data_IF_370792763332
#
_entry.id   IF_370792763332
#
_cell.length_a   1.000
_cell.length_b   1.000
_cell.length_c   1.000
_cell.angle_alpha   90.00
_cell.angle_beta   90.00
_cell.angle_gamma   90.00
#
_symmetry.space_group_name_H-M   'P 1'
#
loop_
_entity.id
_entity.type
_entity.pdbx_description
1 polymer ?
#
# COMPACT_ATOMS: atom_id res chain seq x y z
N UNK A 1 8.68 -53.49 -44.14
CA UNK A 1 8.14 -53.14 -42.78
C UNK A 1 8.77 -52.05 -41.93
N UNK A 2 9.41 -50.54 -42.43
CA UNK A 2 9.68 -49.85 -41.90
C UNK A 2 8.95 -48.86 -40.85
N UNK A 3 9.91 -48.79 -39.47
CA UNK A 3 9.58 -47.86 -38.85
C UNK A 3 9.62 -46.78 -38.85
N UNK A 4 9.26 -46.02 -38.89
CA UNK A 4 9.59 -44.17 -38.69
C UNK A 4 9.78 -44.06 -37.31
N UNK A 5 10.38 -43.79 -36.52
CA UNK A 5 10.53 -43.76 -35.15
C UNK A 5 11.04 -41.99 -35.31
N UNK A 6 9.70 -41.13 -35.03
CA UNK A 6 9.50 -39.74 -34.98
C UNK A 6 9.79 -39.49 -33.60
N UNK A 7 11.27 -38.69 -33.75
CA UNK A 7 11.83 -38.49 -32.21
C UNK A 7 11.64 -36.72 -32.27
N UNK A 8 10.60 -36.59 -31.68
CA UNK A 8 10.04 -35.00 -31.28
C UNK A 8 10.90 -34.32 -30.46
N UNK A 9 11.86 -33.42 -31.10
CA UNK A 9 13.09 -33.17 -29.99
C UNK A 9 12.07 -31.69 -29.51
N UNK A 10 11.92 -31.60 -28.06
CA UNK A 10 10.99 -31.03 -27.53
C UNK A 10 12.41 -30.00 -27.05
N UNK A 11 12.26 -28.48 -27.52
CA UNK A 11 13.06 -27.72 -27.32
C UNK A 11 12.31 -27.52 -25.76
N UNK A 12 13.03 -28.13 -24.63
CA UNK A 12 13.28 -27.52 -23.49
C UNK A 12 13.92 -26.19 -23.49
N UNK A 13 12.90 -25.05 -24.24
CA UNK A 13 13.81 -23.83 -23.86
C UNK A 13 13.40 -23.50 -21.97
N UNK A 14 14.54 -24.06 -21.26
CA UNK A 14 15.43 -23.28 -20.03
C UNK A 14 14.91 -22.40 -19.93
N UNK A 15 14.22 -21.57 -19.93
CA UNK A 15 13.61 -20.57 -19.52
C UNK A 15 14.20 -20.38 -17.84
N UNK A 16 15.13 -19.73 -17.85
CA UNK A 16 15.96 -19.66 -16.42
C UNK A 16 14.47 -18.16 -16.38
N UNK A 17 13.36 -18.81 -15.70
CA UNK A 17 12.69 -17.34 -15.14
C UNK A 17 13.38 -17.05 -13.67
N UNK A 18 14.55 -16.18 -14.02
CA UNK A 18 14.32 -15.19 -12.95
C UNK A 18 13.10 -14.82 -12.73
N UNK A 19 12.33 -15.54 -11.68
CA UNK A 19 11.01 -14.94 -11.30
C UNK A 19 11.40 -13.21 -10.95
N UNK A 20 11.69 -12.23 -11.77
CA UNK A 20 11.72 -10.92 -11.66
C UNK A 20 10.78 -10.94 -10.63
N UNK A 21 11.28 -10.62 -9.18
CA UNK A 21 10.48 -10.37 -8.08
C UNK A 21 9.45 -9.15 -8.67
N UNK A 22 8.39 -9.07 -8.99
CA UNK A 22 8.08 -8.01 -9.01
C UNK A 22 7.83 -7.52 -7.85
N UNK A 23 8.36 -6.28 -7.49
CA UNK A 23 8.80 -5.69 -6.25
C UNK A 23 7.33 -5.66 -5.86
N UNK A 24 6.13 -6.69 -5.82
CA UNK A 24 5.02 -5.91 -5.11
C UNK A 24 5.22 -5.65 -3.79
N UNK A 25 4.47 -4.90 -2.70
CA UNK A 25 4.30 -4.64 -1.42
C UNK A 25 4.48 -5.89 -0.65
N UNK A 26 6.10 -6.46 -0.68
CA UNK A 26 6.51 -8.07 -0.06
C UNK A 26 6.76 -7.43 1.41
N UNK A 27 5.77 -8.59 1.90
CA UNK A 27 6.12 -8.40 3.06
C UNK A 27 6.55 -10.16 3.45
N UNK A 28 7.47 -10.76 4.49
CA UNK A 28 8.30 -11.93 4.40
C UNK A 28 6.53 -12.88 4.77
N UNK A 29 6.36 -13.91 4.18
CA UNK A 29 5.68 -14.51 4.96
C UNK A 29 6.16 -15.60 5.95
N UNK A 30 7.48 -15.54 6.07
CA UNK A 30 8.28 -16.12 6.99
C UNK A 30 8.47 -15.47 8.48
N UNK A 31 8.21 -14.36 7.91
CA UNK A 31 7.96 -13.13 9.26
C UNK A 31 6.37 -12.78 9.33
N UNK A 32 5.95 -13.25 10.08
CA UNK A 32 4.30 -13.38 10.32
C UNK A 32 4.33 -12.58 11.53
N UNK A 33 5.14 -11.91 12.13
CA UNK A 33 5.28 -11.01 13.21
C UNK A 33 5.42 -9.77 12.90
N UNK A 34 5.59 -9.35 11.39
CA UNK A 34 5.44 -7.85 10.79
C UNK A 34 4.51 -7.57 10.69
N UNK A 35 3.42 -6.32 11.30
CA UNK A 35 2.46 -5.97 11.73
C UNK A 35 2.14 -4.24 10.93
N UNK A 36 1.23 -3.68 10.49
CA UNK A 36 0.70 -1.93 10.73
C UNK A 36 2.05 -1.30 9.70
N UNK A 37 2.24 -2.02 8.62
CA UNK A 37 3.04 -1.62 7.92
C UNK A 37 2.60 -0.40 7.61
N UNK A 38 3.07 1.17 7.83
CA UNK A 38 2.42 2.08 6.94
C UNK A 38 3.42 2.89 5.91
N UNK A 39 3.35 3.16 4.75
CA UNK A 39 4.78 4.18 4.40
C UNK A 39 3.55 5.69 3.59
N UNK A 40 4.68 6.69 4.35
CA UNK A 40 3.27 7.67 3.56
C UNK A 40 4.50 8.68 3.66
N UNK A 41 3.83 10.37 2.82
CA UNK A 41 4.53 11.10 2.96
C UNK A 41 4.54 12.00 4.18
N UNK A 42 5.82 12.76 5.09
CA UNK A 42 5.71 13.15 6.00
C UNK A 42 5.24 14.56 5.61
N UNK A 43 3.69 15.03 6.50
CA UNK A 43 3.15 16.30 6.40
C UNK A 43 4.17 17.39 7.41
N UNK A 44 4.22 18.10 7.12
CA UNK A 44 4.92 19.19 7.89
C UNK A 44 4.33 19.89 8.71
N UNK A 45 3.01 19.69 8.57
CA UNK A 45 1.76 20.07 9.43
C UNK A 45 1.14 18.64 10.29
N UNK A 46 1.73 18.73 11.44
CA UNK A 46 1.06 17.55 12.63
C UNK A 46 -0.06 18.25 12.52
N UNK A 47 -1.21 17.78 11.64
CA UNK A 47 -2.29 17.89 12.13
C UNK A 47 -2.79 17.72 13.56
N UNK A 48 -3.08 18.93 14.33
CA UNK A 48 -3.03 18.94 15.92
C UNK A 48 -4.12 17.96 16.37
N UNK A 49 -4.16 16.88 16.95
CA UNK A 49 -5.53 15.66 17.48
C UNK A 49 -6.57 16.52 17.69
N UNK A 50 -6.52 17.75 17.73
CA UNK A 50 -8.04 18.16 17.41
C UNK A 50 -8.90 18.17 16.17
N UNK A 51 -8.20 18.04 15.09
CA UNK A 51 -8.96 17.98 13.76
C UNK A 51 -9.25 16.29 13.72
N UNK A 52 -9.19 15.23 14.18
CA UNK A 52 -9.07 14.09 14.43
C UNK A 52 -10.25 13.52 14.95
N UNK A 53 -11.07 14.46 15.38
CA UNK A 53 -12.01 13.58 16.98
C UNK A 53 -13.25 13.54 16.00
N UNK A 54 -13.30 14.47 14.56
CA UNK A 54 -15.49 14.18 14.07
C UNK A 54 -15.50 13.61 13.10
N UNK A 55 -14.53 12.78 12.72
CA UNK A 55 -14.39 11.91 11.49
C UNK A 55 -13.00 11.30 10.86
N UNK A 56 -12.70 10.97 9.96
CA UNK A 56 -11.81 10.57 8.93
C UNK A 56 -10.56 11.65 8.87
N UNK A 57 -9.61 12.42 9.34
CA UNK A 57 -9.28 13.74 8.81
C UNK A 57 -9.15 13.60 7.59
N UNK A 58 -9.70 14.56 6.27
CA UNK A 58 -8.61 13.83 4.85
C UNK A 58 -7.66 14.43 4.59
N UNK A 59 -6.49 13.83 5.41
CA UNK A 59 -5.45 14.50 5.23
C UNK A 59 -4.62 13.31 4.26
N UNK A 60 -3.97 14.10 3.68
CA UNK A 60 -2.53 14.05 3.10
C UNK A 60 -1.63 12.67 3.47
N UNK A 61 -1.57 12.50 4.47
CA UNK A 61 -1.41 11.69 5.36
C UNK A 61 -1.47 10.17 5.04
N UNK A 62 -2.64 9.86 4.45
CA UNK A 62 -2.93 8.64 3.74
C UNK A 62 -2.46 8.34 2.52
N UNK A 63 -2.00 9.43 1.64
CA UNK A 63 -1.45 9.39 0.23
C UNK A 63 -0.58 8.32 -0.32
N UNK A 64 -0.61 7.97 -1.47
CA UNK A 64 0.33 7.14 -2.12
C UNK A 64 1.77 7.89 -2.23
N UNK A 65 2.97 7.21 -1.21
CA UNK A 65 4.18 7.88 -1.16
C UNK A 65 4.89 8.62 -2.54
N UNK A 66 4.50 9.20 -2.69
CA UNK A 66 5.14 10.31 -3.60
C UNK A 66 5.48 11.68 -3.18
N UNK A 67 6.78 12.20 -3.85
CA UNK A 67 7.86 12.95 -3.77
C UNK A 67 8.30 14.01 -4.62
N UNK A 68 8.10 15.04 -4.61
CA UNK A 68 8.61 15.73 -5.70
C UNK A 68 10.45 15.93 -5.69
N UNK A 69 11.13 15.66 -6.93
CA UNK A 69 12.38 15.57 -6.88
C UNK A 69 12.79 17.17 -6.59
N UNK A 70 12.46 18.12 -7.10
CA UNK A 70 12.95 19.61 -6.71
C UNK A 70 11.56 20.15 -5.52
N UNK A 71 12.47 21.14 -4.46
CA UNK A 71 10.95 22.04 -3.83
C UNK A 71 10.92 21.66 -1.96
N UNK A 72 10.03 22.11 -1.87
CA UNK A 72 9.70 22.04 -0.16
C UNK A 72 10.34 20.51 0.23
N UNK A 73 11.01 20.43 1.27
CA UNK A 73 11.46 18.72 1.68
C UNK A 73 10.25 18.37 2.21
N UNK A 74 9.54 17.37 1.25
CA UNK A 74 8.22 16.33 1.57
C UNK A 74 9.29 15.31 2.11
N UNK A 75 9.30 14.85 3.16
CA UNK A 75 9.51 12.95 3.67
C UNK A 75 8.88 12.56 3.31
N UNK A 76 9.29 11.06 3.66
CA UNK A 76 8.64 9.96 3.53
C UNK A 76 8.85 9.60 5.08
N UNK A 77 8.12 8.95 5.65
CA UNK A 77 7.35 7.91 6.54
C UNK A 77 7.22 6.56 6.87
N UNK A 78 8.22 6.07 7.17
CA UNK A 78 8.12 4.43 7.02
C UNK A 78 7.63 4.52 9.33
N UNK A 79 6.67 3.48 9.26
CA UNK A 79 6.53 3.12 10.54
C UNK A 79 5.73 1.60 10.60
N UNK A 80 6.04 0.86 11.40
CA UNK A 80 6.04 -0.84 11.76
C UNK A 80 6.25 -1.74 12.65
N UNK A 81 5.46 -2.23 12.73
CA UNK A 81 5.49 -3.27 14.18
C UNK A 81 6.17 -4.55 13.95
N UNK A 82 7.30 -5.02 15.11
CA UNK A 82 7.59 -6.61 15.13
C UNK A 82 6.99 -7.30 16.37
N UNK A 83 6.34 -8.04 16.05
CA UNK A 83 5.42 -8.65 17.77
C UNK A 83 5.94 -9.50 18.50
N UNK A 84 7.06 -8.82 18.84
CA UNK A 84 8.05 -9.55 20.33
C UNK A 84 8.91 -8.55 20.60
N UNK A 85 9.45 -9.04 21.87
CA UNK A 85 9.88 -7.74 22.64
C UNK A 85 11.27 -7.33 22.73
N UNK A 86 12.25 -8.33 21.73
CA UNK A 86 13.40 -7.69 21.10
C UNK A 86 13.95 -6.96 20.49
N UNK A 87 14.29 -5.52 20.35
CA UNK A 87 14.76 -4.79 19.08
C UNK A 87 15.74 -5.74 18.21
N UNK A 88 15.16 -5.61 17.19
CA UNK A 88 16.54 -6.06 16.11
C UNK A 88 17.11 -4.65 15.49
N UNK A 89 18.58 -4.80 14.97
CA UNK A 89 19.16 -3.73 14.36
C UNK A 89 18.95 -4.24 12.95
N UNK A 90 17.79 -3.06 12.16
CA UNK A 90 16.97 -3.08 10.90
C UNK A 90 17.86 -2.33 10.14
N UNK A 91 18.17 -2.35 8.57
CA UNK A 91 18.67 -1.62 7.37
C UNK A 91 17.84 -1.61 6.14
N UNK A 92 18.12 -0.07 5.85
CA UNK A 92 17.72 -0.63 4.83
C UNK A 92 17.92 -0.15 3.36
N UNK A 93 17.47 -0.33 2.58
CA UNK A 93 18.15 0.23 0.75
C UNK A 93 17.21 0.82 -0.03
N UNK A 94 17.57 1.83 -0.53
CA UNK A 94 16.57 2.38 -1.82
C UNK A 94 17.52 1.93 -2.99
N UNK A 95 16.53 1.42 -4.09
CA UNK A 95 16.36 0.64 -5.46
C UNK A 95 15.52 1.67 -6.71
N UNK A 96 16.82 2.20 -7.23
CA UNK A 96 15.40 2.77 -8.45
C UNK A 96 15.25 2.17 -8.99
N UNK A 97 14.18 2.04 -9.93
CA UNK A 97 13.19 1.23 -10.46
C UNK A 97 12.95 2.11 -12.47
N UNK A 98 12.66 1.14 -12.95
CA UNK A 98 11.81 1.63 -14.23
C UNK A 98 10.46 1.89 -14.59
N UNK A 99 9.85 2.42 -15.49
CA UNK A 99 8.30 2.47 -15.09
C UNK A 99 7.78 0.70 -15.20
N UNK A 100 8.28 -0.43 -15.54
CA UNK A 100 7.48 -1.19 -15.17
C UNK A 100 8.27 -1.83 -13.72
N UNK A 101 8.38 -1.01 -12.84
CA UNK A 101 9.07 -1.41 -11.61
C UNK A 101 10.18 -2.73 -10.98
N UNK A 102 10.87 -2.49 -12.55
CA UNK A 102 12.06 -3.82 -12.59
C UNK A 102 13.87 -2.59 -12.20
N UNK A 103 13.99 -2.94 -11.47
CA UNK A 103 15.82 -2.62 -11.01
C UNK A 103 16.07 -2.03 -12.39
N UNK A 104 16.74 -0.82 -12.09
CA UNK A 104 17.34 0.55 -13.11
C UNK A 104 18.77 -0.11 -13.51
N UNK A 105 19.47 -0.36 -14.18
CA UNK A 105 20.99 -0.47 -14.64
C UNK A 105 21.64 0.67 -13.81
N UNK A 106 21.19 2.01 -12.95
CA UNK A 106 22.12 2.75 -13.05
C UNK A 106 22.39 2.10 -11.22
N UNK A 107 23.62 2.90 -11.26
CA UNK A 107 24.22 2.56 -9.76
C UNK A 107 24.09 3.81 -8.83
N UNK A 108 24.00 3.25 -7.23
CA UNK A 108 23.51 3.82 -6.26
C UNK A 108 23.51 5.35 -6.44
N UNK A 109 25.15 5.89 -6.61
CA UNK A 109 25.61 7.66 -6.83
C UNK A 109 25.04 8.07 -7.69
N UNK A 110 24.31 7.44 -8.85
CA UNK A 110 23.93 7.99 -9.96
C UNK A 110 22.43 8.68 -9.42
N UNK A 111 21.66 7.63 -8.48
CA UNK A 111 20.37 8.24 -8.29
C UNK A 111 20.17 8.93 -6.80
N UNK A 112 21.19 8.75 -5.76
CA UNK A 112 21.28 9.49 -4.39
C UNK A 112 22.33 9.76 -4.23
N UNK A 113 22.80 10.66 -3.53
CA UNK A 113 23.76 10.85 -2.83
C UNK A 113 23.36 10.82 -1.49
N UNK A 114 24.77 9.70 -0.62
CA UNK A 114 24.06 9.97 0.30
C UNK A 114 25.28 10.79 1.26
N UNK A 115 25.18 11.04 2.45
CA UNK A 115 25.77 11.79 2.78
C UNK A 115 26.43 11.56 4.62
N UNK A 116 25.90 10.09 5.32
CA UNK A 116 26.26 9.28 6.19
C UNK A 116 25.78 7.97 5.78
N UNK A 117 26.58 7.11 6.20
CA UNK A 117 26.81 5.88 5.70
C UNK A 117 25.45 4.87 6.31
N UNK A 118 25.06 5.55 7.52
CA UNK A 118 24.26 5.16 8.38
C UNK A 118 22.59 5.08 7.77
N UNK A 119 22.23 3.99 7.05
CA UNK A 119 20.92 3.55 7.06
C UNK A 119 20.34 2.45 7.59
N UNK A 120 20.68 2.73 8.95
CA UNK A 120 20.31 1.47 10.03
C UNK A 120 18.66 2.10 11.07
N UNK A 121 17.79 1.73 10.96
CA UNK A 121 17.05 1.50 11.91
C UNK A 121 17.72 0.69 13.66
N UNK A 122 18.57 1.99 14.43
CA UNK A 122 19.05 1.88 15.01
C UNK A 122 17.93 2.27 16.61
N UNK A 123 18.32 2.46 17.54
CA UNK A 123 18.05 2.49 19.07
C UNK A 123 17.11 3.69 18.91
N UNK A 124 17.18 5.03 18.30
CA UNK A 124 16.86 5.60 17.90
C UNK A 124 14.94 6.08 17.33
N UNK A 125 14.96 5.10 16.63
CA UNK A 125 13.75 4.87 15.29
C UNK A 125 12.89 3.56 15.87
N UNK A 126 13.47 2.69 16.88
CA UNK A 126 13.34 1.52 17.43
C UNK A 126 12.51 1.96 19.12
N UNK A 127 11.12 1.78 19.06
CA UNK A 127 10.58 1.96 20.45
C UNK A 127 10.08 0.54 20.86
N UNK A 128 9.90 0.01 22.22
CA UNK A 128 9.23 -1.07 22.99
C UNK A 128 7.46 -0.57 23.08
N UNK A 129 6.68 -1.49 22.92
CA UNK A 129 5.30 -1.02 23.21
C UNK A 129 4.98 -1.01 24.58
N UNK A 130 4.51 0.01 25.28
CA UNK A 130 4.30 0.47 26.73
C UNK A 130 2.67 -0.13 27.13
N UNK A 131 2.92 -0.80 28.03
CA UNK A 131 1.58 -1.15 28.99
C UNK A 131 0.04 -1.33 27.80
N UNK A 132 0.96 -2.81 26.68
CA UNK A 132 0.11 -3.56 26.05
C UNK A 132 -0.51 -4.61 26.60
N UNK A 133 -1.07 -5.22 25.74
CA UNK A 133 -1.63 -6.75 25.80
C UNK A 133 -0.82 -7.23 25.42
N UNK A 134 -0.31 -6.90 24.26
CA UNK A 134 0.27 -7.73 22.92
C UNK A 134 1.70 -7.31 22.81
N UNK A 135 2.57 -7.90 23.00
CA UNK A 135 4.49 -7.28 23.21
C UNK A 135 4.61 -6.64 21.79
N UNK A 136 5.43 -5.71 21.29
CA UNK A 136 6.00 -5.40 20.25
C UNK A 136 7.06 -4.40 20.46
N UNK A 137 7.33 -4.19 19.75
CA UNK A 137 8.44 -2.66 19.17
C UNK A 137 8.13 -2.34 17.64
N UNK A 138 7.92 -0.71 18.26
CA UNK A 138 7.22 -0.46 16.87
C UNK A 138 8.78 0.14 16.42
N UNK A 139 8.69 0.56 14.78
CA UNK A 139 10.17 1.03 14.55
C UNK A 139 9.71 2.14 13.36
N UNK A 140 9.56 3.59 13.82
CA UNK A 140 9.59 4.60 13.21
C UNK A 140 10.86 5.44 12.29
N UNK A 141 10.54 6.24 11.32
CA UNK A 141 11.81 6.82 10.45
C UNK A 141 11.16 7.55 9.35
N UNK A 142 11.33 8.87 9.59
CA UNK A 142 11.59 9.90 8.67
C UNK A 142 12.32 9.79 7.33
N UNK A 143 12.19 9.86 6.07
CA UNK A 143 13.27 9.78 4.99
C UNK A 143 13.10 10.89 3.84
N UNK A 144 14.02 11.63 3.17
CA UNK A 144 14.99 12.06 4.14
C UNK A 144 14.93 12.29 6.16
N UNK A 145 16.17 12.01 6.51
CA UNK A 145 15.92 12.48 8.28
C UNK A 145 15.78 13.91 7.99
N UNK A 146 14.94 14.82 8.29
CA UNK A 146 14.95 16.02 8.80
C UNK A 146 14.73 16.55 9.93
N UNK A 147 16.00 16.18 10.54
CA UNK A 147 16.27 16.47 12.13
C UNK A 147 17.22 17.66 11.83
N UNK A 148 18.39 17.40 11.12
CA UNK A 148 19.53 18.15 10.74
C UNK A 148 19.19 19.34 10.05
N UNK A 149 19.84 20.34 9.67
CA UNK A 149 19.76 21.44 8.67
C UNK A 149 19.78 21.02 7.36
N UNK A 150 20.64 19.60 6.91
CA UNK A 150 20.89 18.92 6.01
C UNK A 150 20.11 17.77 6.16
N UNK A 151 19.40 17.55 4.82
CA UNK A 151 19.10 15.60 4.64
C UNK A 151 20.22 14.68 4.77
N UNK A 152 20.20 13.64 5.67
CA UNK A 152 21.12 12.84 5.18
C UNK A 152 21.46 12.09 3.71
N UNK A 153 20.05 12.18 3.30
CA UNK A 153 20.53 11.74 1.57
C UNK A 153 19.69 12.68 0.96
N UNK A 154 20.18 12.40 -0.36
CA UNK A 154 19.29 13.83 -1.49
C UNK A 154 19.16 12.62 -2.70
N UNK A 155 17.71 12.73 -3.17
CA UNK A 155 17.30 12.24 -4.11
C UNK A 155 17.63 13.08 -5.80
N UNK A 156 18.82 12.24 -6.75
CA UNK A 156 19.32 12.93 -7.86
C UNK A 156 18.49 12.72 -8.96
N UNK A 157 17.62 11.91 -9.26
CA UNK A 157 16.87 11.48 -10.48
C UNK A 157 15.00 11.16 -9.85
N UNK A 158 14.53 11.65 -11.17
CA UNK A 158 12.78 11.36 -10.56
C UNK A 158 12.20 9.81 -10.90
N UNK A 159 11.72 9.38 -10.95
CA UNK A 159 10.97 7.78 -11.26
C UNK A 159 10.39 6.69 -10.19
N UNK A 160 10.50 5.75 -10.24
CA UNK A 160 9.82 4.67 -9.72
C UNK A 160 11.70 4.18 -8.41
N UNK A 161 11.02 4.54 -7.27
CA UNK A 161 11.68 3.54 -5.95
C UNK A 161 11.26 3.10 -5.32
N UNK A 162 11.95 1.52 -4.57
CA UNK A 162 12.08 0.78 -4.12
C UNK A 162 12.69 0.96 -2.46
N UNK A 163 12.04 0.90 -1.48
CA UNK A 163 12.27 1.09 0.15
C UNK A 163 12.71 -0.48 0.41
N UNK A 164 13.53 -1.20 0.47
CA UNK A 164 13.79 -2.36 1.10
C UNK A 164 14.43 -2.84 2.60
N UNK A 165 13.70 -3.11 3.45
CA UNK A 165 14.06 -2.95 4.71
C UNK A 165 14.10 -5.19 5.03
N UNK A 166 15.32 -5.03 5.90
CA UNK A 166 16.37 -6.19 5.79
C UNK A 166 17.26 -6.29 7.41
N UNK A 167 16.57 -7.35 7.92
CA UNK A 167 17.25 -7.91 9.67
C UNK A 167 18.90 -8.00 9.17
N UNK A 168 19.67 -7.35 10.38
CA UNK A 168 20.75 -7.22 9.91
C UNK A 168 21.39 -8.68 10.84
N UNK A 169 20.87 -9.50 11.63
CA UNK A 169 21.27 -10.33 12.29
C UNK A 169 21.79 -10.12 13.80
N UNK A 170 21.41 -8.73 14.18
CA UNK A 170 21.70 -8.56 15.46
C UNK A 170 20.10 -8.39 16.02
N UNK A 171 20.22 -8.86 17.10
CA UNK A 171 19.35 -8.63 18.38
C UNK A 171 19.69 -8.28 19.61
N UNK A 172 19.04 -6.75 20.15
CA UNK A 172 19.43 -6.43 21.35
C UNK A 172 18.69 -6.51 22.31
N UNK A 173 18.92 -7.83 23.29
CA UNK A 173 17.63 -8.19 24.47
C UNK A 173 18.44 -7.16 25.77
N UNK A 174 16.86 -6.84 26.24
CA UNK A 174 16.81 -6.10 27.23
C UNK A 174 17.13 -6.47 28.52
N UNK A 175 18.49 -6.62 29.34
CA UNK A 175 18.51 -7.51 30.36
C UNK A 175 17.50 -6.80 31.56
N UNK A 176 17.35 -8.35 32.12
CA UNK A 176 15.63 -8.69 33.12
C UNK A 176 16.12 -7.50 34.62
N UNK A 177 17.28 -6.63 34.61
CA UNK A 177 17.73 -5.72 36.06
C UNK A 177 16.55 -4.22 35.41
N UNK A 178 15.78 -4.61 36.67
CA UNK A 178 15.10 -3.19 36.88
C UNK A 178 15.84 -1.80 36.59
N UNK A 179 17.18 -1.95 37.08
CA UNK A 179 17.92 -0.86 36.86
C UNK A 179 18.96 -0.54 35.93
N UNK A 180 19.32 -1.61 35.35
CA UNK A 180 19.92 -1.36 33.53
C UNK A 180 19.11 -0.61 32.39
N UNK A 181 19.81 0.57 32.22
CA UNK A 181 19.47 0.96 30.79
C UNK A 181 20.46 0.04 29.59
N UNK A 182 21.23 -1.09 29.76
CA UNK A 182 22.06 -1.90 28.99
C UNK A 182 21.18 -2.74 28.13
N UNK A 183 21.93 -2.82 26.89
CA UNK A 183 21.15 -3.80 26.23
C UNK A 183 22.58 -4.91 25.82
N UNK A 184 22.62 -6.14 25.86
CA UNK A 184 22.94 -7.07 25.50
C UNK A 184 23.06 -7.79 23.90
N UNK A 185 24.40 -7.47 23.42
CA UNK A 185 24.03 -7.50 21.78
C UNK A 185 24.36 -9.35 21.47
N UNK A 186 23.38 -10.03 20.87
CA UNK A 186 23.12 -11.22 20.24
C UNK A 186 23.37 -11.39 18.75
N UNK A 187 24.43 -11.63 18.59
CA UNK A 187 24.77 -12.07 17.01
C UNK A 187 24.22 -13.16 16.40
N UNK A 188 23.31 -13.31 15.61
CA UNK A 188 22.37 -14.23 15.06
C UNK A 188 23.48 -14.48 13.79
N UNK A 189 24.00 -15.55 13.26
CA UNK A 189 24.56 -15.64 11.89
C UNK A 189 23.28 -16.07 11.15
N UNK A 190 22.80 -14.61 9.87
CA UNK A 190 21.54 -14.87 9.53
C UNK A 190 22.33 -14.27 7.69
N UNK A 191 21.74 -14.93 6.61
CA UNK A 191 22.08 -14.13 5.34
C UNK A 191 20.84 -12.91 5.56
N UNK A 192 21.11 -11.91 4.71
CA UNK A 192 20.37 -10.66 4.83
C UNK A 192 18.80 -11.22 4.55
N UNK A 193 17.88 -11.34 5.91
CA UNK A 193 16.56 -11.30 5.45
C UNK A 193 15.40 -10.13 4.92
N UNK A 194 15.23 -10.30 4.08
CA UNK A 194 14.61 -9.29 3.05
C UNK A 194 13.25 -9.34 4.30
N UNK A 195 12.69 -8.23 5.27
CA UNK A 195 11.34 -8.37 5.94
C UNK A 195 10.04 -7.79 4.51
N UNK A 196 10.63 -6.68 4.37
CA UNK A 196 9.22 -6.10 3.02
C UNK A 196 9.80 -5.15 2.19
N UNK A 197 9.26 -4.35 1.34
CA UNK A 197 9.10 -3.86 0.35
C UNK A 197 8.65 -2.85 0.29
N UNK A 198 8.46 -1.42 0.00
CA UNK A 198 7.52 -0.27 -0.15
C UNK A 198 7.78 0.19 -1.55
N UNK A 199 6.91 0.33 -2.32
CA UNK A 199 7.24 1.83 -3.38
C UNK A 199 6.99 2.49 -3.34
N UNK A 200 7.48 3.66 -3.95
CA UNK A 200 7.49 5.45 -4.05
C UNK A 200 8.03 5.68 -5.38
N UNK A 201 7.24 7.08 -5.55
CA UNK A 201 7.63 7.59 -6.82
C UNK A 201 8.43 9.06 -6.40
N UNK A 202 9.47 9.36 -6.96
CA UNK A 202 9.98 10.64 -6.94
C UNK A 202 9.53 11.38 -8.45
N UNK A 203 8.66 12.19 -8.32
CA UNK A 203 8.23 12.96 -9.46
C UNK A 203 8.65 14.47 -9.82
N UNK A 204 8.88 14.85 -11.29
CA UNK A 204 9.17 16.13 -11.73
C UNK A 204 7.68 16.55 -11.72
N UNK A 205 7.94 17.96 -12.29
CA UNK A 205 6.67 18.97 -12.60
C UNK A 205 7.13 19.36 -14.05
N UNK A 206 7.30 18.65 -15.38
CA UNK A 206 7.95 19.47 -16.28
C UNK A 206 6.82 19.03 -17.32
N UNK A 207 5.42 18.69 -16.81
CA UNK A 207 3.96 18.97 -17.78
C UNK A 207 3.15 19.15 -16.80
N UNK A 208 1.47 19.99 -17.38
CA UNK A 208 0.78 20.14 -16.36
C UNK A 208 -0.04 18.70 -17.59
N UNK A 209 -0.84 18.28 -16.06
CA UNK A 209 -2.10 17.33 -16.65
C UNK A 209 -2.88 17.99 -16.15
N UNK A 210 -4.35 18.10 -16.97
CA UNK A 210 -5.37 18.11 -16.77
C UNK A 210 -6.37 16.93 -16.77
N UNK A 211 -6.74 16.34 -16.15
CA UNK A 211 -7.58 15.10 -15.98
C UNK A 211 -9.28 15.24 -15.21
N UNK A 212 -9.74 14.47 -15.89
CA UNK A 212 -11.23 14.53 -15.01
C UNK A 212 -11.57 12.92 -14.87
N UNK A 213 -12.69 12.50 -13.67
CA UNK A 213 -13.36 11.18 -13.76
C UNK A 213 -14.80 11.62 -14.24
N UNK A 214 -15.15 10.96 -15.54
CA UNK A 214 -15.95 10.39 -16.09
C UNK A 214 -16.82 9.44 -16.05
N UNK A 215 -18.22 9.37 -16.53
CA UNK A 215 -19.30 8.65 -16.18
C UNK A 215 -18.44 7.38 -18.05
N UNK A 216 -18.58 6.12 -18.14
CA UNK A 216 -18.45 6.14 -19.47
C UNK A 216 -19.71 5.99 -20.41
N UNK A 217 -19.29 5.79 -21.61
CA UNK A 217 -20.32 5.81 -22.39
C UNK A 217 -21.16 4.63 -23.12
N UNK A 218 -20.04 3.95 -22.86
CA UNK A 218 -20.09 2.79 -23.14
C UNK A 218 -21.46 1.87 -22.23
N UNK A 219 -22.70 1.58 -23.00
CA UNK A 219 -23.89 1.18 -21.92
C UNK A 219 -23.36 -0.15 -20.93
N UNK A 220 -22.26 -1.01 -21.52
CA UNK A 220 -21.78 -1.82 -20.65
C UNK A 220 -20.90 -1.58 -19.57
N UNK A 221 -20.67 -0.12 -19.09
CA UNK A 221 -20.02 0.17 -18.30
C UNK A 221 -20.56 1.21 -18.05
N UNK A 222 -21.93 1.81 -18.04
CA UNK A 222 -21.88 3.28 -17.58
C UNK A 222 -22.66 3.46 -16.36
N UNK A 223 -22.68 2.45 -15.56
CA UNK A 223 -23.06 2.09 -14.06
C UNK A 223 -22.47 1.97 -13.48
N UNK A 224 -21.89 0.96 -13.44
CA UNK A 224 -20.74 -0.08 -12.74
C UNK A 224 -18.97 0.78 -12.70
N UNK A 225 -19.00 1.54 -13.72
CA UNK A 225 -17.38 2.15 -14.00
C UNK A 225 -16.99 3.42 -14.40
N UNK A 226 -15.75 3.99 -13.95
CA UNK A 226 -15.32 5.26 -13.94
C UNK A 226 -14.57 5.06 -15.06
N UNK A 227 -14.22 6.06 -16.15
CA UNK A 227 -12.90 6.38 -17.25
C UNK A 227 -12.74 7.61 -17.01
N UNK A 228 -11.17 7.59 -17.23
CA UNK A 228 -10.43 8.87 -17.26
C UNK A 228 -9.96 9.69 -18.66
N UNK A 229 -10.42 10.91 -18.04
CA UNK A 229 -9.75 11.76 -19.55
C UNK A 229 -8.67 11.94 -18.67
N UNK A 230 -8.33 13.03 -20.14
CA UNK A 230 -6.89 13.92 -19.57
C UNK A 230 -6.48 14.57 -21.07
N UNK A 231 -5.82 15.73 -20.39
CA UNK A 231 -4.63 16.48 -21.47
C UNK A 231 -3.32 16.43 -20.67
N UNK A 232 -2.25 16.28 -21.48
CA UNK A 232 -0.99 16.43 -21.07
C UNK A 232 -0.39 17.81 -21.48
N UNK A 233 0.21 18.95 -20.89
CA UNK A 233 0.53 20.01 -21.63
C UNK A 233 2.30 20.18 -21.74
N UNK A 234 2.80 20.67 -22.87
CA UNK A 234 4.32 20.47 -22.37
C UNK A 234 4.86 21.24 -21.73
N UNK A 235 4.56 22.58 -21.55
CA UNK A 235 4.95 23.67 -20.85
C UNK A 235 6.45 23.78 -21.61
N UNK A 236 6.85 23.63 -22.72
CA UNK A 236 8.20 23.77 -22.79
C UNK A 236 9.37 22.58 -22.66
N UNK A 237 8.74 21.68 -22.43
CA UNK A 237 9.13 20.09 -22.54
C UNK A 237 9.01 19.63 -23.68
N UNK A 238 10.07 18.95 -24.19
CA UNK A 238 10.08 18.55 -25.70
C UNK A 238 9.51 16.98 -25.66
N UNK A 239 7.71 16.69 -26.29
CA UNK A 239 7.49 15.76 -26.29
C UNK A 239 7.22 14.83 -27.34
N UNK A 240 8.07 16.17 -28.51
CA UNK A 240 7.87 14.88 -30.11
C UNK A 240 8.30 13.79 -30.45
N UNK A 241 8.66 13.07 -29.52
CA UNK A 241 8.87 11.66 -29.29
C UNK A 241 8.02 10.45 -28.35
N UNK A 242 6.75 11.55 -27.87
CA UNK A 242 5.67 10.94 -27.25
C UNK A 242 5.42 9.67 -28.04
N UNK A 243 5.38 9.00 -28.68
CA UNK A 243 4.78 7.95 -28.98
C UNK A 243 5.82 6.59 -28.75
N UNK A 244 6.89 7.06 -28.55
CA UNK A 244 7.52 5.72 -27.85
C UNK A 244 8.31 6.31 -26.82
N UNK A 245 8.59 6.91 -26.56
CA UNK A 245 9.20 7.39 -24.87
C UNK A 245 8.20 8.27 -24.18
N UNK A 246 7.13 8.23 -24.39
CA UNK A 246 5.95 8.72 -23.32
C UNK A 246 4.94 7.82 -22.84
N UNK A 247 4.89 7.16 -21.30
CA UNK A 247 4.47 6.19 -20.93
C UNK A 247 3.22 6.61 -19.63
N UNK A 248 2.69 6.17 -19.60
CA UNK A 248 0.78 7.09 -18.75
C UNK A 248 1.08 6.01 -17.96
N UNK A 249 0.51 6.03 -16.71
CA UNK A 249 -0.07 4.69 -15.36
C UNK A 249 -1.53 5.80 -15.02
N UNK A 250 -2.42 5.26 -15.18
CA UNK A 250 -3.77 5.46 -14.54
C UNK A 250 -3.49 4.55 -13.20
N UNK A 251 -3.56 5.42 -11.51
CA UNK A 251 -3.92 4.08 -10.13
C UNK A 251 -4.78 4.37 -9.73
N UNK A 252 -5.24 3.53 -9.67
CA UNK A 252 -6.61 3.63 -8.51
C UNK A 252 -6.58 3.32 -7.13
N UNK A 253 -6.93 4.30 -6.50
CA UNK A 253 -7.23 4.70 -4.62
C UNK A 253 -5.24 4.34 -3.97
N UNK A 254 -4.80 4.14 -4.92
CA UNK A 254 -3.00 3.79 -4.32
C UNK A 254 -2.45 2.69 -4.53
N UNK A 255 -3.16 2.28 -5.34
CA UNK A 255 -3.22 0.16 -5.44
C UNK A 255 -2.32 0.28 -6.66
N UNK A 256 -1.22 -0.61 -6.70
CA UNK A 256 -0.29 -0.46 -7.70
C UNK A 256 -0.55 -1.72 -8.43
N UNK A 257 -1.98 -2.97 -7.56
CA UNK A 257 -2.45 -3.82 -8.64
C UNK A 257 -4.10 -3.28 -9.31
N UNK A 258 -4.25 -2.28 -8.81
CA UNK A 258 -5.68 -1.49 -9.94
C UNK A 258 -4.80 -0.46 -10.80
N UNK A 259 -3.88 -1.09 -11.85
CA UNK A 259 -3.44 0.03 -12.58
C UNK A 259 -4.22 -0.38 -14.15
N UNK A 260 -3.84 1.31 -14.88
CA UNK A 260 -4.25 1.03 -16.09
C UNK A 260 -3.05 1.62 -16.94
N UNK A 261 -2.56 1.08 -17.79
CA UNK A 261 -0.77 1.66 -18.48
C UNK A 261 -0.79 1.65 -19.96
N UNK A 262 0.17 2.25 -20.66
CA UNK A 262 0.43 2.52 -21.82
C UNK A 262 -0.52 2.92 -22.56
N UNK A 263 -1.49 3.56 -22.36
CA UNK A 263 -2.36 4.32 -23.10
C UNK A 263 -1.79 5.19 -23.86
N UNK A 264 -1.80 5.77 -25.26
CA UNK A 264 -1.61 6.97 -26.03
C UNK A 264 -2.77 7.69 -26.37
N UNK A 265 -2.14 8.70 -26.62
CA UNK A 265 -2.97 9.97 -26.98
C UNK A 265 -3.82 9.60 -27.96
N UNK A 266 -5.15 10.05 -28.07
CA UNK A 266 -6.00 9.79 -29.66
C UNK A 266 -5.87 11.19 -30.42
N UNK A 267 -5.03 11.91 -30.29
CA UNK A 267 -5.07 13.17 -31.32
C UNK A 267 -3.63 14.55 -30.29
N UNK A 268 -2.69 14.59 -30.99
CA UNK A 268 -1.79 16.11 -30.50
C UNK A 268 -2.36 17.41 -30.98
N UNK A 269 -2.70 17.96 -30.36
CA UNK A 269 -3.35 19.78 -30.35
C UNK A 269 -2.09 20.69 -31.36
N UNK A 270 -2.26 21.89 -32.23
CA UNK A 270 -1.23 22.21 -32.73
C UNK A 270 -0.83 22.81 -31.56
N UNK A 271 -0.49 23.11 -30.25
CA UNK A 271 0.55 23.78 -29.76
C UNK A 271 1.13 22.54 -28.77
N UNK A 272 1.48 21.50 -29.40
CA UNK A 272 1.73 19.74 -28.78
C UNK A 272 0.97 19.21 -27.74
N UNK A 273 -0.35 20.57 -27.72
CA UNK A 273 -0.61 19.41 -26.07
C UNK A 273 -1.57 17.75 -26.07
N UNK A 274 -0.98 17.06 -26.09
CA UNK A 274 -1.40 15.28 -25.82
C UNK A 274 -2.80 14.92 -25.22
N UNK A 275 -4.01 14.40 -25.94
CA UNK A 275 -5.47 14.61 -25.42
C UNK A 275 -5.92 13.00 -25.36
N UNK A 276 -6.09 12.77 -24.40
CA UNK A 276 -6.97 11.46 -23.95
C UNK A 276 -8.31 11.62 -23.87
N UNK A 277 -9.03 11.66 -24.33
CA UNK A 277 -10.47 11.90 -24.25
C UNK A 277 -11.39 10.94 -25.28
N UNK A 278 -10.63 9.93 -25.88
CA UNK A 278 -11.54 8.58 -25.87
C UNK A 278 -10.71 7.54 -25.75
N UNK A 279 -10.66 7.30 -24.39
CA UNK A 279 -9.98 6.02 -24.47
C UNK A 279 -10.52 4.89 -23.43
N UNK A 280 -11.13 4.33 -24.37
CA UNK A 280 -11.89 2.91 -23.74
C UNK A 280 -11.76 1.51 -23.05
N UNK A 281 -9.92 2.26 -23.00
CA UNK A 281 -8.93 1.33 -22.30
C UNK A 281 -8.76 1.81 -20.72
N UNK A 282 -9.29 3.33 -20.35
CA UNK A 282 -8.73 3.61 -19.49
C UNK A 282 -10.13 3.93 -18.57
N UNK A 283 -10.65 2.45 -18.77
CA UNK A 283 -11.74 2.17 -17.64
C UNK A 283 -11.71 1.26 -16.48
N UNK A 284 -12.11 1.68 -15.16
CA UNK A 284 -12.18 1.10 -13.91
C UNK A 284 -13.51 0.46 -13.71
N UNK A 285 -13.10 -0.35 -13.41
CA UNK A 285 -14.66 -1.09 -12.06
C UNK A 285 -14.77 0.27 -10.79
N UNK A 286 -15.95 0.71 -10.89
CA UNK A 286 -15.68 1.63 -9.63
C UNK A 286 -16.12 1.21 -8.13
N UNK A 287 -16.31 -0.07 -8.24
CA UNK A 287 -16.14 -0.85 -6.90
C UNK A 287 -17.57 -0.13 -6.11
N UNK A 288 -17.42 -0.43 -4.87
CA UNK A 288 -18.11 0.21 -3.88
C UNK A 288 -17.44 0.50 -2.80
N UNK A 289 -17.91 1.94 -2.08
CA UNK A 289 -17.73 2.40 -0.91
C UNK A 289 -17.03 1.34 0.23
N UNK A 290 -15.95 1.58 0.84
CA UNK A 290 -15.46 0.63 1.94
C UNK A 290 -16.37 0.54 3.25
N UNK A 291 -16.68 -0.47 3.57
CA UNK A 291 -16.86 -0.93 5.27
C UNK A 291 -15.81 -0.15 6.11
N UNK A 292 -16.25 -0.17 6.83
CA UNK A 292 -15.21 0.86 8.17
C UNK A 292 -15.74 0.53 9.69
N UNK A 293 -14.56 0.50 10.69
CA UNK A 293 -14.91 0.49 11.75
C UNK A 293 -13.57 1.09 12.77
N UNK A 294 -14.01 1.71 14.05
CA UNK A 294 -13.38 2.12 14.74
C UNK A 294 -12.91 1.81 16.16
N UNK A 295 -11.80 1.04 16.62
CA UNK A 295 -11.54 1.04 18.17
C UNK A 295 -10.49 1.88 18.48
N UNK A 296 -10.31 2.79 18.43
CA UNK A 296 -9.33 3.71 18.85
C UNK A 296 -9.28 3.73 20.23
N UNK A 297 -10.58 3.80 20.49
CA UNK A 297 -10.57 3.43 22.25
C UNK A 297 -11.08 2.22 22.80
N UNK A 298 -10.56 1.48 23.36
CA UNK A 298 -10.67 0.00 23.92
C UNK A 298 -11.40 -0.21 25.08
N UNK A 299 -12.26 1.09 25.22
CA UNK A 299 -13.28 1.20 26.58
C UNK A 299 -14.62 1.35 26.20
N UNK A 300 -14.85 1.94 25.13
CA UNK A 300 -16.01 2.38 24.56
C UNK A 300 -15.77 1.64 23.27
N UNK A 301 -16.86 0.86 22.83
CA UNK A 301 -17.73 0.67 21.64
C UNK A 301 -18.67 1.50 20.95
N UNK A 302 -18.00 1.58 19.56
CA UNK A 302 -18.87 2.83 18.84
C UNK A 302 -19.23 2.00 17.65
N UNK A 303 -20.45 1.92 17.05
CA UNK A 303 -21.08 1.31 15.97
C UNK A 303 -19.71 1.71 14.64
N UNK A 304 -20.11 0.48 13.75
CA UNK A 304 -20.29 -0.83 14.00
C UNK A 304 -19.91 -1.50 14.68
N UNK A 305 -18.26 -1.52 15.58
CA UNK A 305 -17.97 -2.27 17.05
C UNK A 305 -19.27 -2.78 17.78
N UNK A 306 -19.51 -3.65 18.20
CA UNK A 306 -21.06 -4.71 19.16
C UNK A 306 -20.28 -4.80 20.44
N UNK A 307 -18.88 -5.41 20.93
CA UNK A 307 -18.41 -5.20 21.88
C UNK A 307 -17.10 -5.08 21.70
N UNK A 308 -16.49 -4.73 23.17
CA UNK A 308 -14.85 -4.57 23.14
C UNK A 308 -14.52 -5.22 24.91
N UNK A 309 -13.82 -6.13 24.81
CA UNK A 309 -13.81 -7.06 26.76
C UNK A 309 -12.21 -7.46 25.85
N UNK A 310 -12.12 -8.36 26.82
CA UNK A 310 -10.46 -8.94 27.37
C UNK A 310 -11.11 -10.91 27.74
N UNK A 311 -10.28 -11.35 26.73
CA UNK A 311 -10.29 -12.76 26.73
C UNK A 311 -8.74 -13.09 27.03
N UNK A 312 -8.56 -14.34 27.78
CA UNK A 312 -7.21 -14.77 27.98
C UNK A 312 -6.29 -13.61 28.11
N UNK A 313 -6.25 -12.59 28.90
CA UNK A 313 -5.35 -11.23 28.71
C UNK A 313 -5.03 -10.31 27.57
N UNK A 314 -5.69 -10.64 26.18
CA UNK A 314 -6.09 -9.95 24.95
C UNK A 314 -7.24 -9.61 24.92
N UNK A 315 -7.36 -8.40 24.08
CA UNK A 315 -8.08 -7.34 23.65
C UNK A 315 -9.09 -8.13 22.47
N UNK A 316 -10.07 -8.64 22.66
CA UNK A 316 -11.17 -9.31 21.55
C UNK A 316 -12.12 -7.92 21.33
N UNK A 317 -12.25 -7.59 19.66
CA UNK A 317 -13.47 -6.81 19.26
C UNK A 317 -14.52 -7.49 18.72
N UNK A 318 -16.06 -7.33 19.01
CA UNK A 318 -16.59 -7.57 17.96
C UNK A 318 -17.24 -6.80 17.39
N UNK A 319 -17.15 -6.89 15.41
CA UNK A 319 -18.26 -6.08 14.46
C UNK A 319 -19.51 -6.62 14.80
N UNK A 320 -20.69 -6.07 14.25
CA UNK A 320 -21.41 -6.50 13.77
C UNK A 320 -21.63 -6.78 12.60
N UNK A 321 -22.47 -8.07 12.04
CA UNK A 321 -22.68 -8.58 11.15
C UNK A 321 -22.94 -7.70 10.21
N UNK A 322 -22.05 -7.90 9.04
CA UNK A 322 -22.27 -6.88 7.47
C UNK A 322 -23.42 -7.50 7.19
N UNK A 323 -24.03 -6.55 6.37
CA UNK A 323 -24.53 -7.12 5.04
C UNK A 323 -23.63 -7.28 3.64
N UNK A 324 -24.30 -7.84 2.54
CA UNK A 324 -24.01 -7.54 1.56
C UNK A 324 -24.36 -6.00 0.93
N UNK A 325 -23.45 -4.99 0.33
CA UNK A 325 -23.79 -4.02 -0.67
C UNK A 325 -24.30 -4.14 -1.80
N UNK A 326 -24.65 -5.28 -2.43
CA UNK A 326 -24.58 -5.46 -4.13
C UNK A 326 -25.46 -4.68 -4.57
N UNK A 327 -26.67 -4.29 -4.11
CA UNK A 327 -28.15 -4.16 -4.49
C UNK A 327 -27.94 -2.92 -4.71
N UNK A 328 -27.57 -1.97 -4.12
CA UNK A 328 -27.70 -0.46 -4.60
C UNK A 328 -26.28 0.23 -3.68
N UNK A 329 -25.62 1.35 -4.23
CA UNK A 329 -25.28 2.24 -4.19
C UNK A 329 -25.78 3.72 -2.54
N UNK A 330 -24.59 3.48 -1.79
CA UNK A 330 -24.73 4.04 -0.13
C UNK A 330 -23.54 4.55 -0.25
N UNK A 331 -23.84 5.78 -0.38
CA UNK A 331 -23.08 6.95 0.44
C UNK A 331 -22.44 6.59 1.81
N UNK A 332 -21.34 6.53 1.71
CA UNK A 332 -20.75 6.44 3.21
C UNK A 332 -19.37 7.41 2.94
N UNK A 333 -18.36 7.78 3.70
CA UNK A 333 -17.29 8.34 3.82
C UNK A 333 -16.38 7.15 4.68
N UNK A 334 -15.16 7.01 3.83
CA UNK A 334 -14.23 5.92 3.94
C UNK A 334 -12.90 7.04 3.46
N UNK A 335 -11.81 5.96 3.51
CA UNK A 335 -10.57 6.29 3.53
C UNK A 335 -9.30 5.64 1.82
N UNK A 336 -10.51 5.51 1.36
CA UNK A 336 -10.48 4.38 0.05
C UNK A 336 -9.42 3.08 0.28
N UNK A 337 -10.35 2.38 1.37
CA UNK A 337 -9.54 0.59 2.31
C UNK A 337 -8.86 1.33 2.65
N UNK A 338 -7.96 2.35 3.01
CA UNK A 338 -6.91 2.80 3.99
C UNK A 338 -7.37 2.84 5.61
N UNK A 339 -6.19 3.03 6.27
CA UNK A 339 -6.32 2.56 7.87
C UNK A 339 -5.54 3.43 8.63
N UNK A 340 -5.73 3.81 9.95
CA UNK A 340 -5.43 4.98 10.69
C UNK A 340 -4.85 4.32 11.88
N UNK A 341 -3.91 4.31 12.41
CA UNK A 341 -3.56 4.09 14.01
C UNK A 341 -3.79 5.11 15.06
N UNK A 342 -4.13 5.09 15.78
CA UNK A 342 -4.73 5.88 16.76
C UNK A 342 -4.93 5.59 18.31
N UNK A 343 -4.65 5.90 19.04
CA UNK A 343 -4.81 5.87 20.84
C UNK A 343 -5.42 6.24 21.36
N UNK A 344 -6.69 6.34 21.44
CA UNK A 344 -7.78 7.64 22.25
C UNK A 344 -8.16 7.28 23.71
N UNK A 345 -7.42 5.84 23.97
CA UNK A 345 -7.07 5.80 25.75
C UNK A 345 -5.89 6.35 26.30
N UNK A 346 -4.78 6.95 25.46
CA UNK A 346 -3.72 7.29 26.17
C UNK A 346 -3.11 8.78 25.31
N UNK A 347 -3.97 9.31 25.17
CA UNK A 347 -3.68 11.33 24.72
C UNK A 347 -2.74 11.73 24.67
N UNK A 348 -1.62 11.59 24.23
CA UNK A 348 -0.54 12.36 24.39
C UNK A 348 0.68 11.98 23.87
N UNK A 349 0.75 10.38 24.60
CA UNK A 349 1.64 9.32 23.97
C UNK A 349 1.86 9.39 23.10
N UNK A 350 2.63 8.80 22.09
CA UNK A 350 3.02 8.16 20.96
C UNK A 350 2.24 6.89 20.71
N UNK A 351 1.33 6.92 19.88
CA UNK A 351 0.34 6.05 19.38
C UNK A 351 1.35 4.47 18.43
N UNK A 352 2.20 5.46 18.19
CA UNK A 352 3.31 4.04 17.55
C UNK A 352 3.84 2.97 18.57
N UNK A 353 3.98 3.04 19.84
CA UNK A 353 4.33 2.44 20.88
C UNK A 353 3.29 2.04 22.07
N UNK A 354 1.96 2.98 22.24
CA UNK A 354 1.04 2.92 23.13
C UNK A 354 -0.20 2.15 22.73
N UNK A 355 -0.52 2.25 21.59
CA UNK A 355 -1.24 1.58 20.61
C UNK A 355 -1.72 0.17 20.54
N UNK A 356 -2.88 -0.41 21.57
CA UNK A 356 -2.57 -1.93 22.07
C UNK A 356 -3.62 -2.63 20.49
N UNK A 357 -2.78 -4.11 20.27
CA UNK A 357 -3.31 -5.36 19.29
C UNK A 357 -4.79 -5.67 19.76
N UNK A 358 -5.60 -5.91 18.85
CA UNK A 358 -6.89 -6.87 19.36
C UNK A 358 -7.12 -8.15 18.43
N UNK A 359 -7.84 -8.75 18.95
CA UNK A 359 -8.31 -9.59 18.12
C UNK A 359 -9.80 -9.31 17.14
N UNK A 360 -9.93 -8.96 15.99
CA UNK A 360 -11.28 -8.17 15.19
C UNK A 360 -11.93 -9.39 14.84
N UNK A 361 -13.25 -9.84 15.34
CA UNK A 361 -14.11 -10.63 14.77
C UNK A 361 -15.05 -9.85 13.77
N UNK A 362 -14.88 -10.56 12.22
CA UNK A 362 -15.58 -10.07 11.69
C UNK A 362 -17.00 -11.56 11.00
N UNK A 363 -17.53 -10.83 11.09
CA UNK A 363 -18.91 -11.70 10.32
C UNK A 363 -19.54 -11.48 9.33
N UNK A 364 -19.42 -11.91 8.00
CA UNK A 364 -20.55 -11.64 6.77
C UNK A 364 -21.36 -12.89 6.64
N UNK A 365 -22.67 -12.22 6.76
CA UNK A 365 -23.99 -13.73 6.84
C UNK A 365 -24.26 -13.29 5.08
N UNK A 366 -23.67 -14.35 4.86
CA UNK A 366 -23.26 -14.40 2.78
C UNK A 366 -23.78 -15.97 2.51
N UNK A 367 -24.15 -16.33 1.84
CA UNK A 367 -24.82 -17.55 1.49
C UNK A 367 -24.16 -17.97 0.49
N UNK A 368 -23.25 -19.57 0.66
CA UNK A 368 -21.95 -19.83 -0.17
C UNK A 368 -22.93 -20.56 -0.65
N UNK A 369 -22.68 -20.81 -2.46
CA UNK A 369 -22.85 -21.21 -3.47
C UNK A 369 -22.15 -22.05 -3.53
N UNK A 370 -22.76 -23.36 -3.23
CA UNK A 370 -22.32 -24.86 -3.40
C UNK A 370 -21.62 -25.26 -5.22
N UNK A 371 -21.75 -24.01 -5.75
CA UNK A 371 -21.04 -24.28 -6.89
C UNK A 371 -19.64 -23.18 -7.05
N UNK A 372 -19.88 -22.21 -5.86
CA UNK A 372 -18.81 -21.47 -5.78
C UNK A 372 -17.69 -21.87 -5.33
N UNK A 373 -16.49 -22.42 -6.67
CA UNK A 373 -14.78 -22.53 -5.62
C UNK A 373 -14.13 -21.62 -5.26
N UNK A 374 -14.40 -20.27 -5.14
CA UNK A 374 -13.63 -19.03 -4.55
C UNK A 374 -14.11 -18.92 -3.01
N UNK A 375 -12.59 -18.86 -2.60
CA UNK A 375 -12.90 -18.12 -1.03
C UNK A 375 -12.83 -16.99 -0.86
N UNK A 376 -13.32 -16.83 0.69
CA UNK A 376 -13.98 -14.96 0.74
C UNK A 376 -12.93 -14.59 1.71
N UNK A 377 -12.54 -13.37 1.47
CA UNK A 377 -11.26 -12.83 2.41
C UNK A 377 -11.49 -11.58 2.74
N UNK A 378 -11.39 -10.93 4.28
CA UNK A 378 -11.39 -9.34 4.64
C UNK A 378 -10.17 -8.95 3.88
N UNK A 379 -10.15 -7.85 2.82
CA UNK A 379 -9.30 -7.68 2.05
C UNK A 379 -9.18 -5.54 2.68
N UNK A 380 -8.23 -4.97 2.72
CA UNK A 380 -7.90 -3.24 2.44
C UNK A 380 -6.64 -3.67 2.56
N UNK A 381 -6.11 -2.14 2.90
CA UNK A 381 -4.74 -1.41 2.99
C UNK A 381 -4.11 -2.13 4.32
N UNK A 382 -4.72 -2.40 5.36
CA UNK A 382 -4.18 -3.11 6.78
C UNK A 382 -3.15 -4.30 6.14
N UNK A 383 -3.89 -4.86 5.70
CA UNK A 383 -3.11 -6.08 4.77
C UNK A 383 -2.37 -6.49 3.62
N UNK A 384 -1.69 -4.98 3.46
CA UNK A 384 -1.08 -4.79 2.06
C UNK A 384 -1.70 -4.58 1.09
N UNK A 385 -2.84 -5.24 0.77
CA UNK A 385 -3.99 -5.82 -0.30
C UNK A 385 -3.37 -7.02 -0.63
N UNK A 386 -3.01 -7.80 0.22
CA UNK A 386 -2.75 -9.18 -0.13
C UNK A 386 -4.04 -10.41 0.41
N UNK A 387 -3.90 -11.15 0.09
CA UNK A 387 -4.83 -12.43 0.29
C UNK A 387 -3.98 -13.70 0.86
N UNK A 388 -4.04 -13.70 1.98
CA UNK A 388 -3.12 -14.59 2.87
C UNK A 388 -4.77 -15.34 4.34
N UNK A 389 -3.95 -16.76 4.47
CA UNK A 389 -4.42 -17.36 5.59
C UNK A 389 -4.84 -16.69 6.62
N UNK A 390 -3.92 -15.42 6.95
CA UNK A 390 -4.56 -15.37 7.87
C UNK A 390 -6.05 -13.74 7.93
N UNK A 391 -5.95 -13.43 6.20
CA UNK A 391 -7.65 -12.55 6.34
C UNK A 391 -8.78 -13.43 5.32
N UNK A 392 -8.20 -14.86 5.53
CA UNK A 392 -9.35 -16.00 4.62
C UNK A 392 -10.56 -16.22 5.46
N UNK A 393 -12.14 -15.91 5.27
CA UNK A 393 -12.80 -16.53 6.23
C UNK A 393 -12.71 -18.16 5.94
N UNK A 394 -13.83 -17.99 7.37
CA UNK A 394 -14.46 -19.81 7.15
C UNK A 394 -15.94 -19.55 6.95
N UNK A 395 -16.66 -20.70 6.55
CA UNK A 395 -17.62 -20.62 6.23
C UNK A 395 -18.57 -21.73 7.51
N UNK A 396 -19.73 -20.72 8.36
CA UNK A 396 -19.43 -21.12 9.55
C UNK A 396 -21.60 -21.70 8.99
N UNK A 397 -21.31 -23.39 8.99
CA UNK A 397 -22.82 -24.00 8.36
C UNK A 397 -23.58 -23.66 9.15
N UNK A 398 -23.48 -23.91 10.63
CA UNK A 398 -24.88 -23.80 11.73
C UNK A 398 -25.70 -21.92 11.54
N UNK A 399 -24.58 -20.85 11.12
CA UNK A 399 -25.08 -19.77 11.42
C UNK A 399 -24.99 -19.62 9.92
N UNK A 400 -24.60 -19.94 9.00
CA UNK A 400 -24.98 -19.80 7.40
C UNK A 400 -24.54 -18.35 6.95
N UNK A 401 -23.18 -18.14 7.55
CA UNK A 401 -22.23 -17.17 7.55
C UNK A 401 -20.53 -17.30 7.40
N UNK A 402 -19.99 -16.64 6.95
CA UNK A 402 -18.98 -15.78 7.06
C UNK A 402 -17.87 -15.44 8.06
N UNK A 403 -16.86 -15.95 8.93
CA UNK A 403 -16.30 -15.83 10.07
C UNK A 403 -14.45 -15.57 9.56
N UNK A 404 -14.22 -14.44 10.44
CA UNK A 404 -12.53 -14.04 9.96
C UNK A 404 -12.32 -13.33 11.77
N UNK A 405 -11.17 -14.16 12.34
CA UNK A 405 -10.81 -13.16 12.82
C UNK A 405 -9.30 -12.27 12.60
N UNK A 406 -8.81 -11.47 12.94
CA UNK A 406 -8.26 -10.72 12.38
C UNK A 406 -7.07 -9.86 13.58
N UNK A 407 -6.25 -10.07 13.87
CA UNK A 407 -4.96 -9.64 14.72
C UNK A 407 -4.98 -8.06 14.29
N UNK A 408 -5.47 -6.83 14.84
CA UNK A 408 -5.13 -5.83 14.15
C UNK A 408 -5.05 -5.03 15.88
N UNK A 409 -3.98 -3.89 15.18
CA UNK A 409 -3.52 -2.38 16.06
C UNK A 409 -4.43 -1.70 16.40
N UNK A 410 -5.14 -1.35 17.89
CA UNK A 410 -6.21 0.18 17.59
C UNK A 410 -5.94 1.28 17.31
N UNK A 411 -6.86 1.23 16.41
CA UNK A 411 -7.46 2.29 15.13
C UNK A 411 -8.63 2.64 14.73
N UNK A 412 -8.69 2.52 13.18
CA UNK A 412 -9.56 3.05 12.46
C UNK A 412 -9.32 2.54 11.29
N UNK A 413 -10.14 1.55 10.60
CA UNK A 413 -9.92 0.91 9.18
C UNK A 413 -11.41 1.00 8.50
N UNK A 414 -10.43 0.77 7.25
CA UNK A 414 -11.53 0.34 6.41
C UNK A 414 -11.34 -0.97 5.57
N UNK A 415 -12.72 -1.35 4.81
CA UNK A 415 -12.52 -3.18 4.53
C UNK A 415 -13.19 -2.87 3.84
N UNK A 416 -13.31 -4.04 2.70
CA UNK A 416 -14.04 -4.65 2.17
C UNK A 416 -14.23 -6.52 1.49
N UNK A 417 -15.05 -7.30 1.36
CA UNK A 417 -14.67 -8.30 0.72
C UNK A 417 -14.63 -9.18 -0.71
N UNK A 418 -13.84 -9.72 -0.67
CA UNK A 418 -13.56 -10.30 -1.85
C UNK A 418 -13.40 -11.73 -2.32
N UNK A 419 -13.56 -12.20 -3.62
CA UNK A 419 -13.06 -13.51 -3.87
C UNK A 419 -12.40 -13.92 -4.60
N UNK A 420 -11.74 -14.92 -4.43
CA UNK A 420 -10.41 -15.48 -4.66
C UNK A 420 -10.11 -16.69 -4.80
N UNK A 421 -9.88 -17.16 -6.55
CA UNK A 421 -9.07 -18.55 -6.06
C UNK A 421 -8.56 -18.97 -5.40
N UNK A 422 -7.75 -20.26 -4.82
CA UNK A 422 -6.80 -21.12 -4.08
C UNK A 422 -5.32 -20.26 -5.24
N UNK A 423 -5.53 -20.17 -6.11
CA UNK A 423 -4.16 -19.68 -7.23
C UNK A 423 -4.49 -18.06 -7.12
N UNK A 424 -5.00 -17.42 -6.24
CA UNK A 424 -5.23 -16.03 -6.61
C UNK A 424 -4.96 -15.62 -8.07
N UNK A 425 -5.12 -16.66 -9.30
CA UNK A 425 -5.44 -15.93 -10.18
C UNK A 425 -7.08 -15.37 -11.09
N UNK A 426 -8.13 -15.61 -10.28
CA UNK A 426 -9.33 -15.43 -10.04
C UNK A 426 -9.68 -14.12 -8.75
N UNK A 427 -9.54 -12.88 -8.73
CA UNK A 427 -10.06 -12.02 -7.88
C UNK A 427 -10.78 -11.00 -8.52
N UNK A 428 -11.92 -11.33 -7.19
CA UNK A 428 -13.82 -10.67 -7.40
C UNK A 428 -13.45 -9.93 -6.02
N UNK A 429 -13.98 -8.30 -6.82
CA UNK A 429 -13.63 -7.52 -5.66
C UNK A 429 -15.19 -6.86 -5.73
N UNK A 430 -15.88 -7.74 -6.80
CA UNK A 430 -17.44 -6.43 -6.71
C UNK A 430 -18.56 -8.04 -6.49
N UNK A 431 -18.47 -8.83 -6.11
CA UNK A 431 -19.36 -9.54 -6.02
C UNK A 431 -20.41 -9.87 -5.21
N UNK A 432 -19.59 -9.43 -4.02
CA UNK A 432 -20.61 -8.94 -2.66
C UNK A 432 -20.64 -8.07 -2.40
N UNK A 433 -20.36 -6.66 -2.73
CA UNK A 433 -19.85 -5.50 -2.45
C UNK A 433 -20.62 -4.28 -3.81
N UNK A 434 -20.58 -5.17 -4.52
CA UNK A 434 -21.18 -4.31 -5.94
C UNK A 434 -20.17 -3.45 -6.56
N UNK A 435 -20.51 -2.62 -7.73
CA UNK A 435 -19.86 -1.74 -8.17
C UNK A 435 -20.58 -0.71 -9.05
N UNK A 436 -20.12 0.61 -8.72
CA UNK A 436 -21.33 1.50 -9.27
C UNK A 436 -20.56 2.97 -9.31
N UNK A 437 -20.70 3.65 -10.30
CA UNK A 437 -20.04 4.88 -11.21
C UNK A 437 -20.24 5.83 -10.15
N UNK A 438 -20.91 5.90 -9.01
CA UNK A 438 -21.42 6.92 -8.25
C UNK A 438 -20.10 6.91 -7.24
N UNK A 439 -19.41 6.13 -6.61
CA UNK A 439 -18.35 5.65 -5.65
C UNK A 439 -17.08 6.42 -5.45
N UNK A 440 -16.82 7.25 -4.54
CA UNK A 440 -15.89 7.87 -4.19
C UNK A 440 -14.22 7.18 -4.86
N UNK A 441 -14.14 7.38 -5.62
CA UNK A 441 -12.60 6.67 -5.91
C UNK A 441 -11.50 7.73 -6.02
N UNK A 442 -10.44 7.78 -5.58
CA UNK A 442 -8.72 8.43 -5.92
C UNK A 442 -8.37 8.34 -6.83
N UNK A 443 -7.67 8.60 -8.48
CA UNK A 443 -6.83 8.32 -9.10
C UNK A 443 -5.72 8.90 -8.88
N UNK A 444 -4.74 8.35 -9.38
CA UNK A 444 -3.38 9.01 -9.60
C UNK A 444 -2.93 8.58 -11.02
N UNK A 445 -2.73 9.96 -11.73
CA UNK A 445 -1.86 9.69 -12.93
C UNK A 445 -0.01 10.10 -12.98
N UNK A 446 0.60 9.33 -13.44
CA UNK A 446 1.68 9.00 -13.40
C UNK A 446 2.34 9.55 -15.04
N UNK A 447 3.04 10.39 -15.39
CA UNK A 447 3.56 10.47 -16.53
C UNK A 447 4.88 10.12 -16.36
N UNK A 448 5.38 9.10 -17.35
CA UNK A 448 7.07 8.87 -17.79
C UNK A 448 7.54 9.11 -19.03
N UNK A 449 8.77 9.32 -18.87
CA UNK A 449 9.22 9.74 -20.39
C UNK A 449 10.92 9.39 -20.13
N UNK A 450 11.01 8.79 -21.40
CA UNK A 450 12.46 8.15 -21.76
C UNK A 450 13.88 8.97 -21.59
N UNK A 451 14.51 8.82 -20.62
CA UNK A 451 15.74 9.85 -21.07
C UNK A 451 16.72 9.29 -21.54
N UNK A 452 17.16 9.41 -22.59
CA UNK A 452 18.01 8.77 -23.33
C UNK A 452 20.01 9.10 -23.05
N UNK A 453 20.07 9.90 -22.39
CA UNK A 453 21.13 10.43 -22.00
C UNK A 453 21.34 10.03 -21.01
N UNK A 454 20.59 9.78 -20.14
CA UNK A 454 20.29 9.08 -18.76
C UNK A 454 20.33 7.30 -18.07
N UNK A 455 19.68 7.45 -19.63
CA UNK A 455 19.09 5.82 -19.40
C UNK A 455 18.29 5.31 -18.13
N UNK A 456 17.37 6.01 -18.31
CA UNK A 456 15.98 5.69 -17.47
C UNK A 456 14.82 6.72 -17.48
N UNK A 457 13.54 5.92 -16.76
CA UNK A 457 12.25 6.43 -17.39
C UNK A 457 12.11 7.89 -16.20
N UNK A 458 12.18 8.92 -16.37
CA UNK A 458 11.79 10.07 -15.66
C UNK A 458 10.12 10.04 -15.58
N UNK A 459 10.07 10.77 -14.23
CA UNK A 459 8.31 10.83 -13.66
C UNK A 459 8.16 12.08 -14.00
N UNK A 460 7.83 12.72 -15.20
CA UNK A 460 7.77 14.43 -15.85
C UNK A 460 6.46 14.68 -15.30
N UNK A 461 5.60 14.15 -14.90
CA UNK A 461 4.21 14.50 -14.32
C UNK A 461 3.88 13.70 -13.52
N UNK A 462 3.34 14.57 -12.21
CA UNK A 462 1.90 13.50 -11.55
C UNK A 462 0.80 14.22 -11.09
N UNK A 463 -0.46 13.56 -10.87
CA UNK A 463 -1.82 14.20 -10.37
C UNK A 463 -2.47 13.55 -9.87
N UNK A 464 -3.53 14.33 -8.91
CA UNK A 464 -4.11 13.56 -8.26
C UNK A 464 -5.43 13.92 -8.19
N UNK A 465 -6.68 13.32 -9.08
CA UNK A 465 -8.02 13.53 -8.99
C UNK A 465 -8.84 12.84 -8.08
N UNK A 466 -9.83 13.30 -8.22
CA UNK A 466 -11.35 12.95 -7.22
C UNK A 466 -12.38 12.28 -8.58
N UNK A 467 -13.47 11.37 -8.10
CA UNK A 467 -14.88 10.90 -8.70
C UNK A 467 -15.54 12.17 -7.95
#
# INVERSE_FOLDING_TARGET
MRVFLSIAFTLLSSICGYSQIMYDQYVNPGYAKIKSVRFRPVEKTRISAWLIAIGPAKGDSLSTPVIPLVGENKGLELDFDILEDDIRSLSFRIIHCDRYWRKSNLVESEYIKIKDEDFLFDGDAAEPSYSTTVPYVNYNRAFPVSGAQVPNFTFLLSGNYILQVYDNGVIYNRENDEDSEEFSEEYVESDEIILFQKRFVVTEQLVEIQADVIRPNLVQYMDDSQQITMKIIPHGFDLSTFDKDLFVVYQQNGRWDKIISGIKPNHVSGDGTLVFNDNRNAIFQGGNEFHNFNFKNLRIATAPVDFIGKKDGKYTVLLHPDNDWHAAYTSTTDLNGKFLIQDDNNPGIYEGASADYAEVKFTLPYHRNLYDTLDVYVFGGFNNWKLTDENKMTYNEEKQQYEATILLKQGYYNYKYVKASADFKTIDETDIDGSFYQTENEYEIFVYFYDYAQGYDRCIGYKKIKN
#
